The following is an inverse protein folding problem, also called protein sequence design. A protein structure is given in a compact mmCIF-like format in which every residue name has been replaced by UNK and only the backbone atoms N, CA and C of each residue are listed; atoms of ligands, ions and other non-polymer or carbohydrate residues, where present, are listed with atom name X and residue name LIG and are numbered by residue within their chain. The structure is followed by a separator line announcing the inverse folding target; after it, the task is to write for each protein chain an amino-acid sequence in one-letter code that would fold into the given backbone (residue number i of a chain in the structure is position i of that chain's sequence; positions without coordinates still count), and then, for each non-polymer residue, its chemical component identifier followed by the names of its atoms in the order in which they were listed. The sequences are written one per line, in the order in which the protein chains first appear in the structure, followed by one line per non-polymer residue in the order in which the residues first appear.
data_IF_087157688782
#
_entry.id   IF_087157688782
#
_cell.length_a   1.000
_cell.length_b   1.000
_cell.length_c   1.000
_cell.angle_alpha   90.00
_cell.angle_beta   90.00
_cell.angle_gamma   90.00
#
_symmetry.space_group_name_H-M   'P 1'
#
loop_
_entity.id
_entity.type
_entity.pdbx_description
1 polymer ?
#
# COMPACT_ATOMS: atom_id res chain seq x y z
N UNK A 1 -0.73 2.56 -22.15
CA UNK A 1 -0.88 1.61 -21.33
C UNK A 1 -1.90 1.04 -21.05
N UNK A 2 -2.39 -0.41 -21.15
CA UNK A 2 -3.75 -1.36 -21.13
C UNK A 2 -3.85 -1.04 -19.73
N UNK A 3 -5.15 -0.70 -19.28
CA UNK A 3 -5.78 -0.72 -17.97
C UNK A 3 -5.22 -2.01 -17.54
N UNK A 4 -4.24 -2.01 -16.95
CA UNK A 4 -3.46 -3.37 -16.36
C UNK A 4 -4.42 -3.23 -14.37
N UNK A 5 -4.74 -4.76 -14.84
CA UNK A 5 -5.61 -5.15 -13.83
C UNK A 5 -4.96 -5.19 -12.47
N UNK A 6 -5.33 -5.26 -11.04
CA UNK A 6 -4.61 -5.44 -9.81
C UNK A 6 -3.56 -6.42 -10.14
N UNK A 7 -4.29 -7.51 -10.35
CA UNK A 7 -3.64 -9.14 -9.88
C UNK A 7 -2.39 -8.81 -11.11
N UNK A 8 -2.62 -8.45 -11.97
CA UNK A 8 -1.15 -8.61 -12.81
C UNK A 8 -0.72 -7.80 -12.59
N UNK A 9 -0.80 -6.17 -11.85
CA UNK A 9 0.42 -5.52 -11.70
C UNK A 9 1.31 -6.24 -10.41
N UNK A 10 0.53 -6.71 -9.24
CA UNK A 10 1.01 -7.44 -8.15
C UNK A 10 1.91 -8.68 -8.41
N UNK A 11 1.57 -9.35 -9.50
CA UNK A 11 2.51 -10.57 -10.05
C UNK A 11 3.44 -10.67 -10.48
N UNK A 12 3.44 -9.00 -11.64
CA UNK A 12 4.84 -8.53 -12.06
C UNK A 12 5.70 -8.05 -11.49
N UNK A 13 5.54 -7.17 -10.21
CA UNK A 13 6.15 -6.43 -9.42
C UNK A 13 6.87 -7.46 -8.53
N UNK A 14 5.92 -8.72 -7.97
CA UNK A 14 6.51 -9.55 -6.79
C UNK A 14 7.69 -10.44 -7.81
N UNK A 15 7.78 -10.57 -8.71
CA UNK A 15 8.55 -11.56 -9.41
C UNK A 15 9.94 -10.51 -10.15
N UNK A 16 10.00 -9.12 -10.07
CA UNK A 16 10.71 -8.34 -10.36
C UNK A 16 12.09 -8.19 -9.87
N UNK A 17 13.42 -8.64 -9.71
CA UNK A 17 14.37 -8.42 -9.03
C UNK A 17 15.04 -7.66 -9.36
N UNK A 18 14.85 -6.81 -10.61
CA UNK A 18 15.85 -5.36 -10.60
C UNK A 18 15.37 -4.39 -10.41
N UNK A 19 16.16 -3.62 -9.45
CA UNK A 19 15.58 -2.30 -8.90
C UNK A 19 15.47 -1.31 -10.01
N UNK A 20 16.19 -1.18 -10.86
CA UNK A 20 15.48 -0.30 -11.96
C UNK A 20 14.52 -0.50 -12.49
N UNK A 21 14.22 -1.61 -12.75
CA UNK A 21 12.66 -2.10 -13.66
C UNK A 21 11.46 -1.82 -12.10
N UNK A 22 11.77 -1.81 -11.36
CA UNK A 22 10.80 -1.64 -10.55
C UNK A 22 10.59 -0.51 -9.88
N UNK A 23 11.64 0.56 -10.52
CA UNK A 23 11.12 2.16 -10.30
C UNK A 23 10.81 2.81 -11.91
N UNK A 24 11.53 2.18 -12.98
CA UNK A 24 11.31 2.66 -13.64
C UNK A 24 9.99 2.44 -15.15
N UNK A 25 10.15 1.01 -14.36
CA UNK A 25 9.04 0.44 -15.46
C UNK A 25 7.70 0.60 -14.57
N UNK A 26 7.73 -0.41 -13.42
CA UNK A 26 6.70 -0.21 -12.45
C UNK A 26 6.09 0.59 -11.45
N UNK A 27 7.30 1.92 -11.37
CA UNK A 27 6.62 3.12 -11.01
C UNK A 27 6.51 2.87 -9.44
N UNK A 28 7.74 2.27 -9.04
CA UNK A 28 7.67 1.48 -7.39
C UNK A 28 8.67 2.88 -6.87
N UNK A 29 8.42 3.80 -6.21
CA UNK A 29 8.98 5.09 -5.29
C UNK A 29 8.97 5.13 -3.95
N UNK A 30 9.69 5.90 -3.42
CA UNK A 30 9.10 5.71 -1.48
C UNK A 30 7.87 7.03 -1.59
N UNK A 31 7.37 6.38 -0.06
CA UNK A 31 6.25 7.12 -0.25
C UNK A 31 5.35 7.09 -0.90
N UNK A 32 4.81 5.54 -1.46
CA UNK A 32 4.02 4.67 -2.31
C UNK A 32 2.81 4.89 -1.51
N UNK A 33 1.60 5.16 -2.20
CA UNK A 33 0.37 5.80 -1.71
C UNK A 33 -0.63 4.50 -2.05
N UNK A 34 -1.82 3.49 -1.24
CA UNK A 34 -2.46 2.78 -1.58
C UNK A 34 -3.92 3.66 -1.34
N UNK A 35 -4.76 3.81 -1.86
CA UNK A 35 -6.23 5.19 -1.37
C UNK A 35 -7.29 3.88 -1.64
N UNK A 36 -7.78 3.89 -0.57
CA UNK A 36 -8.72 3.13 0.09
C UNK A 36 -10.36 3.69 0.00
N UNK A 37 -11.61 3.40 -0.23
CA UNK A 37 -12.82 3.88 -0.62
C UNK A 37 -13.61 3.63 0.45
N UNK A 38 -14.95 3.93 0.99
CA UNK A 38 -15.35 3.40 2.06
C UNK A 38 -15.82 4.23 3.33
N UNK A 39 -16.20 3.15 4.04
CA UNK A 39 -16.72 4.31 5.57
C UNK A 39 -15.18 4.40 6.07
N UNK A 40 -14.70 5.43 6.51
CA UNK A 40 -13.43 5.37 6.90
C UNK A 40 -13.38 4.71 8.09
N UNK A 41 -14.38 4.78 9.35
CA UNK A 41 -14.09 4.02 10.20
C UNK A 41 -14.12 2.57 10.32
N UNK A 42 -14.66 1.65 9.09
CA UNK A 42 -14.81 0.67 9.15
C UNK A 42 -13.58 -0.11 8.35
N UNK A 43 -12.91 0.99 7.77
CA UNK A 43 -11.62 0.78 6.11
C UNK A 43 -10.85 0.59 7.37
N UNK A 44 -10.64 2.11 8.27
CA UNK A 44 -9.36 1.78 9.28
C UNK A 44 -9.16 0.58 10.25
N UNK A 45 -10.16 0.45 10.92
CA UNK A 45 -10.47 -0.36 11.97
C UNK A 45 -9.86 -2.08 11.16
N UNK A 46 -10.33 -2.46 10.12
CA UNK A 46 -10.42 -3.33 9.39
C UNK A 46 -9.00 -3.47 8.67
N UNK A 47 -8.46 -2.83 7.99
CA UNK A 47 -6.98 -2.83 7.65
C UNK A 47 -6.12 -2.87 8.66
N UNK A 48 -6.65 -1.95 10.06
CA UNK A 48 -5.30 -1.96 11.01
C UNK A 48 -5.29 -3.35 12.01
N UNK A 49 -6.69 -3.62 11.88
CA UNK A 49 -6.75 -5.34 12.20
C UNK A 49 -6.03 -6.09 11.69
N UNK A 50 -6.05 -5.89 10.09
CA UNK A 50 -5.17 -7.04 9.53
C UNK A 50 -3.85 -7.35 9.43
N UNK A 51 -2.90 -5.76 9.69
CA UNK A 51 -1.59 -5.63 10.11
C UNK A 51 -1.22 -6.36 11.62
N UNK A 52 -2.20 -6.32 12.24
CA UNK A 52 -2.07 -6.53 13.73
C UNK A 52 -2.56 -8.35 13.74
N UNK A 53 -3.43 -8.60 12.83
CA UNK A 53 -3.88 -9.93 13.41
C UNK A 53 -4.59 -11.37 12.20
N UNK A 54 -4.50 -10.62 10.74
CA UNK A 54 -4.28 -11.73 9.64
C UNK A 54 -3.29 -12.51 9.60
N UNK A 55 -4.76 -14.18 9.68
CA UNK A 55 -3.78 -15.35 9.25
C UNK A 55 -2.48 -15.64 7.64
N UNK A 56 -1.53 -15.61 8.23
CA UNK A 56 -0.49 -16.30 7.44
C UNK A 56 -1.35 -16.08 5.49
N UNK A 57 -1.98 -17.05 5.51
CA UNK A 57 -2.77 -17.23 4.29
C UNK A 57 -3.43 -16.09 3.59
N UNK A 58 -3.74 -14.73 4.42
CA UNK A 58 -4.30 -13.32 4.24
C UNK A 58 -3.37 -12.70 3.73
N UNK A 59 -2.03 -12.82 3.94
CA UNK A 59 -0.93 -12.30 3.47
C UNK A 59 -0.30 -10.98 4.28
N UNK A 60 -0.57 -10.38 4.99
CA UNK A 60 0.17 -9.59 5.77
C UNK A 60 0.68 -9.54 6.85
N UNK A 61 -0.05 -10.45 8.56
CA UNK A 61 0.19 -10.06 9.51
C UNK A 61 1.89 -10.48 9.99
N UNK A 62 2.45 -11.75 9.82
CA UNK A 62 3.93 -12.36 10.05
C UNK A 62 4.85 -10.98 9.52
N UNK A 63 4.60 -10.17 8.42
CA UNK A 63 5.44 -9.74 8.31
C UNK A 63 5.46 -7.85 8.68
N UNK A 64 4.49 -7.66 9.92
CA UNK A 64 4.27 -6.29 10.48
C UNK A 64 4.27 -6.21 11.97
N UNK A 65 4.95 -5.14 12.72
CA UNK A 65 4.84 -5.15 13.77
C UNK A 65 4.54 -4.08 14.09
N UNK A 66 4.05 -3.68 15.08
CA UNK A 66 3.68 -1.99 15.09
C UNK A 66 4.65 -1.45 15.80
N UNK A 67 4.96 0.00 15.01
CA UNK A 67 6.20 0.37 15.59
C UNK A 67 6.25 1.80 16.45
N UNK A 68 5.16 2.36 16.38
CA UNK A 68 4.82 3.87 16.83
C UNK A 68 3.41 3.74 17.45
N UNK A 69 3.31 4.46 18.87
CA UNK A 69 2.30 4.56 19.45
C UNK A 69 1.14 5.45 18.47
N UNK A 70 0.16 4.39 18.43
CA UNK A 70 -1.03 4.81 17.88
C UNK A 70 -1.67 6.36 18.09
N UNK A 71 -1.54 7.46 17.29
CA UNK A 71 -2.61 8.46 16.95
C UNK A 71 -4.09 8.02 16.48
N UNK A 72 -5.42 8.95 17.18
CA UNK A 72 -6.62 8.35 17.02
C UNK A 72 -6.91 8.08 15.69
N UNK A 73 -6.14 8.57 14.63
CA UNK A 73 -6.15 7.74 13.46
C UNK A 73 -5.15 7.64 12.28
N UNK A 74 -3.98 7.27 13.12
CA UNK A 74 -2.87 6.81 12.52
C UNK A 74 -2.08 5.75 13.01
N UNK A 75 -1.95 5.01 12.38
CA UNK A 75 -0.40 3.56 12.75
C UNK A 75 0.17 3.37 12.04
N UNK A 76 1.68 3.00 12.51
CA UNK A 76 2.82 2.88 11.54
C UNK A 76 2.98 1.25 11.93
N UNK A 77 3.24 0.40 11.05
CA UNK A 77 3.81 -0.84 11.00
C UNK A 77 4.57 -0.97 10.43
N UNK A 78 6.17 -1.53 11.24
CA UNK A 78 7.97 -1.61 10.17
C UNK A 78 7.52 -3.55 10.20
N UNK A 79 7.78 -3.44 8.68
CA UNK A 79 8.09 -4.45 8.20
C UNK A 79 9.41 -5.37 8.96
N UNK A 80 9.18 -6.81 9.70
CA UNK A 80 9.92 -7.30 10.11
C UNK A 80 11.12 -7.75 9.63
N UNK A 81 11.65 -7.52 8.22
CA UNK A 81 12.97 -7.06 7.93
C UNK A 81 13.82 -5.70 8.13
N UNK A 82 12.92 -5.13 8.88
CA UNK A 82 13.63 -3.63 9.28
C UNK A 82 13.66 -2.73 7.76
N UNK A 83 12.63 -3.21 6.76
CA UNK A 83 13.36 -2.84 5.89
C UNK A 83 11.97 -1.43 4.86
N UNK A 84 11.20 -1.66 5.88
CA UNK A 84 9.81 -1.03 4.85
C UNK A 84 8.83 -0.63 6.37
N UNK A 85 8.21 0.86 6.26
CA UNK A 85 7.85 1.04 7.05
C UNK A 85 6.17 1.45 6.33
N UNK A 86 5.07 0.92 7.03
CA UNK A 86 3.36 1.18 6.48
C UNK A 86 2.67 2.11 7.34
N UNK A 87 2.61 3.29 7.08
CA UNK A 87 1.75 4.41 7.64
C UNK A 87 0.20 4.12 7.20
N UNK A 88 -1.09 3.96 7.82
CA UNK A 88 -2.09 3.75 8.04
C UNK A 88 -2.75 5.13 8.24
N UNK A 89 -3.73 6.10 7.48
CA UNK A 89 -3.73 7.05 7.97
C UNK A 89 -5.57 6.72 7.74
N UNK A 90 -6.51 7.54 9.04
CA UNK A 90 -7.77 7.58 8.55
C UNK A 90 -8.16 8.71 8.33
N UNK A 91 -8.17 9.85 6.93
CA UNK A 91 -8.06 10.97 6.41
C UNK A 91 -8.05 10.77 5.15
N UNK A 92 -8.50 11.77 4.29
CA UNK A 92 -8.59 12.16 3.08
C UNK A 92 -6.88 13.02 3.37
N UNK A 93 -6.04 12.32 1.91
CA UNK A 93 -4.55 13.15 2.17
C UNK A 93 -4.93 14.14 1.30
N UNK A 94 -4.13 15.37 1.71
CA UNK A 94 -5.05 16.83 0.76
C UNK A 94 -4.30 16.77 -0.71
N UNK A 95 -2.94 15.48 -1.09
CA UNK A 95 -2.46 15.58 -2.21
C UNK A 95 -3.22 14.51 -3.18
N UNK A 96 -4.07 14.15 -2.93
CA UNK A 96 -5.25 12.90 -3.36
C UNK A 96 -6.55 13.10 -3.42
N UNK A 97 -6.84 14.63 -3.03
CA UNK A 97 -8.05 15.56 -2.92
C UNK A 97 -9.12 15.73 -4.64
N UNK A 98 -8.13 15.68 -5.90
CA UNK A 98 -8.59 15.81 -6.89
C UNK A 98 -9.32 15.10 -7.88
N UNK A 99 -10.76 15.67 -8.44
CA UNK A 99 -11.17 14.72 -9.41
C UNK A 99 -10.56 13.57 -9.98
N UNK A 100 -9.12 13.36 -10.13
CA UNK A 100 -8.58 12.36 -11.15
C UNK A 100 -8.66 11.31 -9.97
N UNK A 101 -8.18 11.51 -8.44
CA UNK A 101 -7.83 10.47 -7.56
C UNK A 101 -9.53 9.95 -6.85
N UNK A 102 -10.55 9.90 -7.84
CA UNK A 102 -11.92 9.90 -7.05
C UNK A 102 -12.45 8.49 -8.05
N UNK A 103 -13.05 7.81 -7.03
CA UNK A 103 -13.70 6.13 -8.10
C UNK A 103 -15.18 6.43 -7.63
N UNK A 104 -15.92 6.78 -9.08
CA UNK A 104 -17.43 6.22 -9.15
C UNK A 104 -17.98 8.11 -8.07
N UNK A 105 -16.95 8.71 -8.64
CA UNK A 105 -17.39 10.42 -7.55
C UNK A 105 -17.16 10.36 -6.08
N UNK A 106 -16.54 9.36 -5.57
CA UNK A 106 -16.22 8.54 -3.91
C UNK A 106 -15.01 9.51 -3.62
N UNK A 107 -14.52 10.10 -2.85
CA UNK A 107 -13.39 11.22 -2.18
C UNK A 107 -12.85 9.51 -1.47
N UNK A 108 -11.47 9.20 -1.40
CA UNK A 108 -10.76 7.93 -0.45
C UNK A 108 -10.97 8.39 0.97
N UNK A 109 -11.09 7.53 1.96
CA UNK A 109 -10.85 7.73 3.05
C UNK A 109 -9.95 7.40 4.46
N UNK A 110 -9.25 6.53 3.85
CA UNK A 110 -8.21 5.66 4.35
C UNK A 110 -7.09 5.93 3.42
N UNK A 111 -5.92 6.31 3.91
CA UNK A 111 -4.58 5.81 2.77
C UNK A 111 -3.34 4.77 3.37
N UNK A 112 -2.97 4.26 3.13
CA UNK A 112 -1.62 3.14 3.41
C UNK A 112 -0.72 3.86 2.69
N UNK A 113 0.31 4.38 3.50
CA UNK A 113 1.64 4.52 3.00
C UNK A 113 2.90 3.24 3.05
N UNK A 114 3.35 3.45 1.88
CA UNK A 114 4.75 2.59 2.21
C UNK A 114 5.97 2.84 1.61
N UNK A 115 6.76 3.05 3.07
CA UNK A 115 8.16 3.52 2.46
C UNK A 115 9.17 2.69 3.00
N UNK A 116 10.66 3.52 2.71
CA UNK A 116 11.46 2.18 3.23
C UNK A 116 11.96 3.27 4.49
N UNK A 117 12.34 1.92 5.29
CA UNK A 117 12.78 2.49 6.72
C UNK A 117 13.97 3.86 6.87
N UNK A 118 13.55 4.35 7.52
CA UNK A 118 14.83 5.82 7.46
C UNK A 118 16.16 5.82 8.11
N UNK A 119 16.13 4.44 8.88
CA UNK A 119 17.42 4.12 9.25
C UNK A 119 18.64 3.15 8.31
N UNK A 120 17.40 2.63 7.44
CA UNK A 120 18.11 1.99 5.68
C UNK A 120 18.05 3.01 4.32
N UNK A 121 17.81 4.23 4.69
CA UNK A 121 17.72 5.40 3.71
C UNK A 121 19.36 5.84 3.10
N UNK A 122 20.55 5.47 3.55
CA UNK A 122 21.89 5.52 3.94
C UNK A 122 23.02 4.28 3.10
N UNK A 123 22.35 3.05 2.97
CA UNK A 123 23.12 1.86 3.04
C UNK A 123 22.28 0.95 1.72
N UNK A 124 22.88 1.90 0.94
CA UNK A 124 23.02 1.16 -0.49
C UNK A 124 21.95 0.96 -1.58
N UNK A 125 21.04 2.22 -1.08
CA UNK A 125 19.90 2.12 -2.17
C UNK A 125 18.65 2.10 -1.77
N UNK A 126 17.49 2.43 -2.08
CA UNK A 126 16.39 2.40 -2.10
C UNK A 126 15.91 0.63 -2.21
N UNK A 127 15.15 0.32 -1.05
CA UNK A 127 14.92 -1.09 -1.01
C UNK A 127 13.59 -1.23 -2.19
N UNK A 128 13.63 -0.86 -3.00
CA UNK A 128 12.69 -0.97 -4.09
C UNK A 128 11.57 -2.56 -4.09
N UNK A 129 12.42 -3.83 -3.70
CA UNK A 129 12.09 -4.94 -3.89
C UNK A 129 11.69 -5.43 -2.34
N UNK A 130 11.67 -4.82 -1.47
CA UNK A 130 11.22 -4.66 0.16
C UNK A 130 10.08 -4.11 -0.12
N UNK A 131 9.55 -2.84 -0.54
CA UNK A 131 8.84 -2.04 -1.05
C UNK A 131 7.90 -2.73 -2.24
N UNK A 132 8.31 -3.19 -2.94
CA UNK A 132 7.51 -3.87 -3.65
C UNK A 132 7.08 -5.13 -3.61
N UNK A 133 7.44 -5.80 -2.51
CA UNK A 133 7.21 -7.28 -1.88
C UNK A 133 5.87 -6.81 -0.64
N UNK A 134 6.04 -5.19 -0.08
CA UNK A 134 5.29 -5.08 1.16
C UNK A 134 4.40 -4.67 0.37
N UNK A 135 3.90 -3.82 -0.74
CA UNK A 135 2.45 -3.67 -1.58
C UNK A 135 2.13 -4.69 -2.63
N UNK A 136 2.96 -6.08 -3.10
CA UNK A 136 2.33 -7.21 -3.41
C UNK A 136 1.55 -7.84 -2.48
N UNK A 137 1.98 -7.97 -0.83
CA UNK A 137 1.21 -8.74 0.19
C UNK A 137 0.07 -7.88 0.57
N UNK A 138 0.05 -6.32 0.79
CA UNK A 138 -1.30 -5.81 1.06
C UNK A 138 -1.73 -5.37 -0.19
N UNK A 139 -1.60 -6.15 -1.80
CA UNK A 139 -2.60 -5.59 -2.85
C UNK A 139 -3.46 -7.02 -3.03
N UNK A 140 -2.76 -8.33 -2.53
CA UNK A 140 -3.53 -9.69 -2.28
C UNK A 140 -4.79 -9.80 -1.41
N UNK A 141 -4.32 -8.95 0.23
CA UNK A 141 -5.28 -8.71 1.04
C UNK A 141 -6.45 -7.65 0.63
N UNK A 142 -5.98 -6.37 -0.42
CA UNK A 142 -7.49 -5.94 -0.71
C UNK A 142 -7.86 -6.57 -1.84
N UNK A 143 -7.41 -7.19 -2.52
CA UNK A 143 -8.15 -7.77 -3.53
C UNK A 143 -9.17 -9.37 -3.40
N UNK A 144 -8.60 -9.62 -1.83
CA UNK A 144 -9.43 -10.86 -0.65
C UNK A 144 -10.62 -10.06 -0.21
N UNK A 145 -9.92 -9.11 0.19
CA UNK A 145 -10.87 -8.17 1.10
C UNK A 145 -12.28 -7.45 0.20
N UNK A 146 -12.29 -7.58 -1.00
CA UNK A 146 -12.95 -6.71 -2.01
C UNK A 146 -12.73 -5.13 -1.21
N UNK A 147 -11.52 -4.47 -1.46
CA UNK A 147 -11.95 -2.78 -1.36
C UNK A 147 -11.96 -2.33 -2.15
N UNK A 148 -12.77 -1.65 -2.42
CA UNK A 148 -12.36 -0.14 -3.46
C UNK A 148 -11.02 0.00 -3.38
N UNK A 149 -9.92 0.15 -4.13
CA UNK A 149 -8.72 1.22 -4.09
C UNK A 149 -7.74 1.72 -5.39
N UNK A 150 -7.23 2.41 -4.78
CA UNK A 150 -5.78 2.49 -6.24
C UNK A 150 -4.70 2.82 -5.48
N UNK A 151 -3.78 2.09 -6.26
CA UNK A 151 -2.39 1.68 -6.85
C UNK A 151 -1.78 2.15 -7.88
N UNK A 152 -0.65 2.91 -7.15
CA UNK A 152 -0.72 4.01 -6.40
C UNK A 152 -1.11 5.37 -7.42
N UNK A 153 -1.00 6.58 -6.57
CA UNK A 153 -1.39 7.95 -7.41
C UNK A 153 -0.85 8.43 -8.64
N UNK A 154 0.61 8.04 -8.90
CA UNK A 154 1.13 8.07 -10.05
C UNK A 154 1.76 7.06 -10.93
N UNK A 155 2.02 7.01 -12.49
CA UNK A 155 2.02 5.70 -13.10
C UNK A 155 2.48 4.66 -12.53
N UNK A 156 1.79 3.62 -12.44
CA UNK A 156 0.62 2.90 -12.98
C UNK A 156 -0.53 3.63 -12.43
N UNK A 157 -1.78 4.00 -12.87
CA UNK A 157 -3.14 4.12 -12.07
C UNK A 157 -3.84 3.10 -12.26
N UNK A 158 -3.67 2.32 -11.11
CA UNK A 158 -4.49 0.71 -11.17
C UNK A 158 -5.89 1.06 -9.86
N UNK A 159 -6.55 1.40 -10.23
CA UNK A 159 -8.16 0.77 -9.62
C UNK A 159 -8.23 -0.48 -9.38
N UNK A 160 -8.79 -0.83 -8.40
CA UNK A 160 -9.56 -2.31 -8.33
C UNK A 160 -10.67 -1.80 -7.60
N UNK A 161 -11.35 -2.56 -8.38
CA UNK A 161 -13.16 -2.02 -8.27
C UNK A 161 -13.90 -3.52 -8.22
N UNK A 162 -14.43 -3.96 -6.78
CA UNK A 162 -14.89 -5.73 -6.76
C UNK A 162 -16.17 -5.89 -7.52
N UNK A 163 -15.81 -6.62 -8.58
CA UNK A 163 -17.14 -6.98 -9.62
C UNK A 163 -18.28 -7.79 -8.53
#
# INVERSE_FOLDING_TARGET
MADTNLADYLAAIRVCDDQFRLKEVHGIYDNWPVLLYGNRNEVFDKVAQAFRESAQERGIRDSWIEYEAAERNRLVFEYESGTVLAQIQGRTHAMYSKEEDRIQGSTHSVFVMFHAHPDKEGQDGWDFKAISSAIAGFGDYIIMERFTARFPRANPKINHIPG
#
